data_IF_664633809179
#
_entry.id   IF_664633809179
#
_cell.length_a   1.000
_cell.length_b   1.000
_cell.length_c   1.000
_cell.angle_alpha   90.00
_cell.angle_beta   90.00
_cell.angle_gamma   90.00
#
_symmetry.space_group_name_H-M   'P 1'
#
loop_
_entity.id
_entity.type
_entity.pdbx_description
1 polymer ?
#
# COMPACT_ATOMS: atom_id res chain seq x y z
N UNK A 1 -14.48 -11.42 19.01
CA UNK A 1 -14.11 -13.26 19.39
C UNK A 1 -12.74 -13.82 18.68
N UNK A 2 -12.65 -12.95 17.65
CA UNK A 2 -10.90 -13.78 16.23
C UNK A 2 -9.93 -13.83 17.41
N UNK A 3 -9.22 -13.54 18.11
CA UNK A 3 -8.64 -13.80 19.22
C UNK A 3 -8.77 -14.57 20.17
N UNK A 4 -9.43 -15.61 20.39
CA UNK A 4 -9.68 -15.94 21.74
C UNK A 4 -9.38 -17.47 21.67
N UNK A 5 -8.52 -18.21 20.55
CA UNK A 5 -8.01 -19.23 20.95
C UNK A 5 -6.01 -18.93 20.35
N UNK A 6 -5.21 -19.37 21.13
CA UNK A 6 -3.82 -19.45 21.37
C UNK A 6 -3.16 -19.85 19.65
N UNK A 7 -3.97 -20.60 18.95
CA UNK A 7 -3.79 -21.47 17.82
C UNK A 7 -3.70 -19.98 16.93
N UNK A 8 -5.28 -19.53 16.86
CA UNK A 8 -5.16 -18.08 16.05
C UNK A 8 -4.60 -17.14 16.04
N UNK A 9 -3.87 -17.10 17.38
CA UNK A 9 -2.59 -15.91 17.61
C UNK A 9 -1.63 -16.49 17.11
N UNK A 10 -1.73 -17.44 17.46
CA UNK A 10 0.04 -18.05 17.35
C UNK A 10 0.14 -17.54 15.44
N UNK A 11 -0.81 -18.32 14.76
CA UNK A 11 -0.98 -18.03 13.33
C UNK A 11 -0.88 -16.06 12.82
N UNK A 12 -1.47 -15.64 13.41
CA UNK A 12 -1.50 -13.97 12.92
C UNK A 12 -0.25 -13.21 13.57
N UNK A 13 0.51 -14.33 14.91
CA UNK A 13 2.00 -13.57 14.57
C UNK A 13 3.16 -14.12 14.01
N UNK A 14 2.79 -15.61 13.13
CA UNK A 14 3.89 -15.97 12.10
C UNK A 14 3.73 -15.43 10.96
N UNK A 15 2.10 -14.88 10.58
CA UNK A 15 1.88 -14.17 9.48
C UNK A 15 2.64 -12.87 9.10
N UNK A 16 2.50 -11.76 10.58
CA UNK A 16 2.93 -10.58 10.49
C UNK A 16 4.10 -10.75 10.41
N UNK A 17 5.06 -11.53 10.62
CA UNK A 17 6.47 -11.89 11.01
C UNK A 17 6.77 -11.89 9.49
N UNK A 18 6.20 -12.92 8.51
CA UNK A 18 6.24 -13.01 7.05
C UNK A 18 6.35 -11.53 6.50
N UNK A 19 5.02 -10.57 6.77
CA UNK A 19 4.19 -9.94 5.92
C UNK A 19 5.48 -8.77 6.62
N UNK A 20 5.84 -8.51 7.70
CA UNK A 20 6.17 -7.58 8.01
C UNK A 20 7.28 -6.43 7.59
N UNK A 21 8.55 -7.25 6.83
CA UNK A 21 9.37 -6.95 5.94
C UNK A 21 8.86 -5.85 4.56
N UNK A 22 7.57 -6.24 4.20
CA UNK A 22 6.85 -5.68 2.79
C UNK A 22 6.69 -4.07 3.51
N UNK A 23 6.24 -4.02 4.50
CA UNK A 23 6.49 -2.22 5.07
C UNK A 23 7.52 -1.67 4.19
N UNK A 24 8.23 -1.90 5.08
CA UNK A 24 9.80 -1.33 4.48
C UNK A 24 10.61 -1.39 2.82
N UNK A 25 9.64 -2.51 2.28
CA UNK A 25 9.76 -2.44 0.80
C UNK A 25 8.58 -1.75 0.32
N UNK A 26 7.53 -1.17 0.65
CA UNK A 26 6.42 -0.41 0.12
C UNK A 26 6.75 0.52 0.27
N UNK A 27 7.19 1.16 1.31
CA UNK A 27 7.94 2.80 1.68
C UNK A 27 8.85 3.35 1.10
N UNK A 28 9.96 2.01 0.74
CA UNK A 28 10.84 2.66 -0.67
C UNK A 28 10.27 2.97 -1.75
N UNK A 29 10.12 1.92 -1.73
CA UNK A 29 8.74 2.33 -3.18
C UNK A 29 8.05 3.05 -3.63
N UNK A 30 7.29 3.31 -2.62
CA UNK A 30 6.29 4.90 -2.43
C UNK A 30 7.18 6.60 -2.50
N UNK A 31 8.55 5.56 -2.28
CA UNK A 31 9.54 7.13 -2.21
C UNK A 31 10.02 6.99 -3.68
N UNK A 32 10.22 5.76 -4.17
CA UNK A 32 10.69 6.11 -5.86
C UNK A 32 9.78 6.23 -6.78
N UNK A 33 8.41 6.15 -6.63
CA UNK A 33 7.05 6.07 -7.26
C UNK A 33 6.89 8.11 -7.17
N UNK A 34 7.29 8.76 -6.31
CA UNK A 34 7.25 10.03 -5.94
C UNK A 34 8.74 10.90 -7.04
N UNK A 35 9.52 10.28 -7.04
CA UNK A 35 10.89 11.17 -7.92
C UNK A 35 10.41 10.51 -9.37
N UNK A 36 9.98 9.32 -9.58
CA UNK A 36 9.54 8.77 -10.90
C UNK A 36 8.07 10.04 -11.25
N UNK A 37 7.00 10.12 -10.54
CA UNK A 37 6.15 11.22 -10.66
C UNK A 37 6.74 12.60 -10.90
N UNK A 38 7.67 13.16 -10.33
CA UNK A 38 7.98 14.04 -10.76
C UNK A 38 8.57 14.43 -11.88
N UNK A 39 9.51 13.10 -12.44
CA UNK A 39 9.67 13.54 -13.63
C UNK A 39 8.51 12.88 -15.03
N UNK A 40 7.39 12.94 -14.90
CA UNK A 40 6.17 12.83 -15.64
C UNK A 40 5.96 11.28 -16.15
N UNK A 41 6.67 10.12 -15.16
CA UNK A 41 6.91 8.69 -15.27
C UNK A 41 5.67 8.21 -14.42
N UNK A 42 4.48 8.30 -14.65
CA UNK A 42 3.52 7.97 -14.21
C UNK A 42 3.56 6.69 -14.49
N UNK A 43 2.98 6.46 -15.74
CA UNK A 43 3.12 4.35 -15.96
C UNK A 43 3.81 3.98 -15.59
N UNK A 44 5.41 4.14 -14.96
CA UNK A 44 6.04 3.11 -13.97
C UNK A 44 5.79 2.98 -12.74
N UNK A 45 5.42 4.49 -12.10
CA UNK A 45 4.86 4.33 -10.71
C UNK A 45 3.86 3.45 -10.34
N UNK A 46 2.84 3.69 -11.17
CA UNK A 46 1.74 2.75 -11.45
C UNK A 46 1.33 1.36 -11.59
N UNK A 47 2.53 0.88 -12.48
CA UNK A 47 3.01 -0.79 -12.49
C UNK A 47 3.32 -1.13 -11.17
N UNK A 48 4.17 -0.34 -10.02
CA UNK A 48 4.43 -1.30 -9.30
C UNK A 48 3.38 -2.25 -8.55
N UNK A 49 2.13 -1.95 -7.92
CA UNK A 49 1.06 -2.95 -7.64
C UNK A 49 0.48 -3.48 -8.55
N UNK A 50 0.51 -3.33 -9.86
CA UNK A 50 0.32 -4.15 -10.79
C UNK A 50 1.09 -5.83 -10.35
N UNK A 51 2.26 -5.61 -10.15
CA UNK A 51 3.01 -6.39 -9.37
C UNK A 51 2.75 -7.47 -8.33
N UNK A 52 2.27 -6.27 -7.23
CA UNK A 52 1.74 -7.44 -5.82
C UNK A 52 0.74 -8.21 -6.87
N UNK A 53 -0.19 -7.79 -7.21
CA UNK A 53 -1.43 -8.45 -7.78
C UNK A 53 -1.20 -9.91 -8.41
N UNK A 54 -0.34 -9.51 -9.45
CA UNK A 54 0.41 -10.75 -10.37
C UNK A 54 0.69 -11.66 -9.19
N UNK A 55 1.67 -11.11 -8.35
CA UNK A 55 2.21 -12.68 -7.02
C UNK A 55 0.75 -13.18 -6.72
N UNK A 56 -0.21 -12.07 -6.03
CA UNK A 56 -1.14 -12.61 -5.35
C UNK A 56 -2.04 -13.57 -6.38
N UNK A 57 -2.69 -13.36 -7.41
CA UNK A 57 -3.17 -14.00 -8.18
C UNK A 57 -2.14 -15.07 -8.81
N UNK A 58 -1.16 -15.60 -8.85
CA UNK A 58 -0.27 -16.68 -9.26
C UNK A 58 -0.20 -17.56 -8.13
N UNK A 59 -0.46 -17.47 -7.37
CA UNK A 59 -0.89 -17.83 -5.66
C UNK A 59 -2.09 -18.60 -5.66
N UNK A 60 -2.98 -17.68 -5.19
CA UNK A 60 -4.05 -18.31 -5.72
C UNK A 60 -4.81 -19.13 -6.30
N UNK A 61 -4.14 -19.31 -7.96
CA UNK A 61 -4.41 -19.74 -8.71
C UNK A 61 -3.76 -21.36 -8.61
N UNK A 62 -3.26 -21.57 -7.74
CA UNK A 62 -2.63 -22.52 -7.55
C UNK A 62 -3.68 -23.19 -5.76
N UNK A 63 -4.70 -22.38 -5.03
CA UNK A 63 -4.64 -22.54 -3.67
C UNK A 63 -5.56 -24.39 -3.44
N UNK A 64 -6.03 -24.65 -4.56
CA UNK A 64 -6.54 -25.56 -4.79
C UNK A 64 -5.64 -26.99 -4.26
N UNK A 65 -4.73 -27.00 -4.31
CA UNK A 65 -3.43 -27.75 -4.06
C UNK A 65 -2.77 -27.25 -3.01
N UNK A 66 -2.41 -26.01 -2.46
CA UNK A 66 -1.96 -25.68 -1.55
C UNK A 66 -2.84 -25.86 -0.23
N UNK A 67 -4.10 -25.89 -0.55
CA UNK A 67 -4.95 -26.20 1.03
C UNK A 67 -4.50 -25.24 1.93
N UNK A 68 -4.59 -26.04 3.75
CA UNK A 68 -4.18 -25.15 4.57
C UNK A 68 -3.13 -24.20 4.49
N UNK A 69 -2.13 -24.62 3.65
CA UNK A 69 -0.77 -23.59 3.74
C UNK A 69 -1.03 -22.22 2.70
N UNK A 70 -1.97 -22.46 1.86
CA UNK A 70 -2.34 -21.19 1.12
C UNK A 70 -2.01 -19.90 2.06
N UNK A 71 -2.51 -19.68 3.03
CA UNK A 71 -1.61 -18.41 3.57
C UNK A 71 -1.17 -17.59 4.20
N UNK A 72 0.14 -18.91 4.34
CA UNK A 72 1.56 -18.86 4.62
C UNK A 72 2.01 -18.30 2.81
N UNK A 73 1.76 -19.02 2.13
CA UNK A 73 2.00 -19.04 0.26
C UNK A 73 2.24 -17.12 0.01
N UNK A 74 0.17 -16.90 0.65
CA UNK A 74 0.39 -15.60 -0.07
C UNK A 74 1.01 -14.25 0.94
N UNK A 75 1.42 -15.07 2.08
CA UNK A 75 1.97 -13.84 3.27
C UNK A 75 3.18 -13.91 2.55
N UNK A 76 4.44 -15.12 2.18
CA UNK A 76 5.80 -14.88 1.43
C UNK A 76 5.20 -14.09 0.21
N UNK A 77 4.11 -14.10 -1.01
CA UNK A 77 4.18 -13.64 -1.94
C UNK A 77 4.06 -12.10 -2.14
N UNK A 78 3.62 -11.73 -0.56
CA UNK A 78 3.15 -10.30 -0.59
C UNK A 78 4.92 -10.26 -0.18
N UNK A 79 5.38 -10.73 0.59
CA UNK A 79 6.78 -9.83 0.65
C UNK A 79 7.86 -9.73 -0.52
N UNK A 80 7.63 -10.76 -1.37
CA UNK A 80 8.31 -10.79 -2.74
C UNK A 80 7.64 -10.27 -3.47
N UNK A 81 6.55 -9.90 -3.50
CA UNK A 81 6.08 -9.27 -4.78
C UNK A 81 6.93 -7.74 -4.12
N UNK A 82 6.90 -6.90 -2.71
CA UNK A 82 7.39 -5.90 -2.54
C UNK A 82 8.89 -5.84 -2.85
N UNK A 83 9.81 -6.85 -2.80
CA UNK A 83 11.10 -6.88 -3.01
C UNK A 83 11.30 -6.45 -4.52
N UNK A 84 10.15 -7.15 -5.07
CA UNK A 84 10.34 -7.48 -6.80
C UNK A 84 10.13 -6.09 -7.15
N UNK A 85 8.86 -5.13 -6.60
CA UNK A 85 8.60 -3.98 -6.62
C UNK A 85 9.64 -3.24 -6.10
N UNK A 86 10.35 -2.56 -5.62
CA UNK A 86 11.53 -1.86 -4.54
C UNK A 86 12.38 -2.49 -6.08
N UNK A 87 13.17 -3.47 -6.60
CA UNK A 87 13.85 -3.84 -7.63
C UNK A 87 13.64 -2.82 -8.86
N UNK A 88 12.62 -3.00 -9.08
CA UNK A 88 12.01 -2.88 -10.48
C UNK A 88 11.57 -1.08 -10.48
N UNK A 89 11.30 -0.54 -9.41
CA UNK A 89 11.22 1.06 -9.64
C UNK A 89 12.58 2.09 -9.05
N UNK A 90 13.40 1.10 -8.54
CA UNK A 90 14.71 1.18 -8.31
C UNK A 90 15.42 1.17 -9.64
N UNK A 91 15.54 0.08 -10.49
CA UNK A 91 16.26 0.31 -11.85
C UNK A 91 15.92 1.41 -12.63
N UNK A 92 14.52 2.07 -12.75
CA UNK A 92 13.92 3.38 -13.30
C UNK A 92 14.53 4.39 -12.65
N UNK A 93 14.67 4.28 -11.62
CA UNK A 93 15.12 5.71 -10.49
C UNK A 93 16.37 6.16 -10.71
N UNK A 94 17.49 4.59 -11.38
CA UNK A 94 18.44 5.27 -11.29
C UNK A 94 19.22 6.06 -12.43
N UNK A 95 17.80 5.73 -13.68
CA UNK A 95 18.11 6.59 -14.69
C UNK A 95 18.38 8.19 -14.12
N UNK A 96 17.22 8.86 -13.33
CA UNK A 96 17.32 10.10 -12.89
C UNK A 96 17.72 10.46 -11.70
N UNK A 97 18.07 9.69 -10.73
CA UNK A 97 18.52 9.96 -9.54
C UNK A 97 19.32 8.81 -9.04
N UNK A 98 20.96 9.33 -8.77
CA UNK A 98 21.55 8.20 -8.27
C UNK A 98 21.39 8.15 -6.67
N UNK A 99 21.07 7.27 -5.77
CA UNK A 99 20.54 7.08 -4.38
C UNK A 99 22.40 7.85 -3.62
N UNK A 100 22.62 8.26 -2.99
CA UNK A 100 23.90 7.79 -2.07
C UNK A 100 23.78 8.02 -0.42
N UNK A 101 24.13 7.07 -0.40
CA UNK A 101 23.80 6.76 1.31
C UNK A 101 25.32 8.04 1.35
N UNK A 102 24.79 9.24 1.93
CA UNK A 102 25.41 10.05 2.77
C UNK A 102 25.26 9.69 4.63
N UNK A 103 25.98 9.26 4.80
CA UNK A 103 26.67 9.35 6.27
C UNK A 103 26.10 10.69 7.19
N UNK A 104 27.04 11.82 6.37
CA UNK A 104 26.54 13.54 6.87
C UNK A 104 25.16 13.76 6.53
N UNK A 105 24.87 13.93 7.22
CA UNK A 105 23.48 14.63 7.51
C UNK A 105 23.28 16.20 7.54
N UNK A 106 23.53 17.06 6.42
CA UNK A 106 22.96 18.25 6.36
C UNK A 106 21.33 18.69 6.41
N UNK A 107 20.97 19.15 7.84
CA UNK A 107 19.91 19.73 7.37
C UNK A 107 19.84 21.20 7.00
N UNK A 108 19.21 21.40 5.99
CA UNK A 108 19.88 22.44 4.77
C UNK A 108 18.41 23.00 4.99
N UNK A 109 18.12 24.13 4.96
CA UNK A 109 16.89 24.90 5.05
C UNK A 109 15.40 24.63 3.98
N UNK A 110 15.88 23.47 2.41
CA UNK A 110 14.96 23.27 2.01
C UNK A 110 14.65 21.39 3.05
N UNK A 111 15.53 21.26 3.83
CA UNK A 111 14.81 19.67 4.62
C UNK A 111 14.01 20.10 5.69
N UNK A 112 14.64 21.37 6.03
CA UNK A 112 13.27 21.63 7.40
C UNK A 112 12.64 22.20 6.86
N UNK A 113 11.94 22.88 5.54
CA UNK A 113 10.70 23.26 4.72
C UNK A 113 9.76 21.74 4.45
N UNK A 114 10.54 20.95 3.78
CA UNK A 114 10.13 19.55 3.79
C UNK A 114 9.20 18.77 4.73
N UNK A 115 9.84 18.69 6.18
CA UNK A 115 9.44 18.40 7.39
C UNK A 115 8.41 19.46 8.06
N UNK A 116 8.21 20.20 7.79
CA UNK A 116 7.39 21.44 8.31
C UNK A 116 5.86 21.20 7.25
N UNK A 117 5.86 20.98 6.29
CA UNK A 117 5.17 20.47 4.76
C UNK A 117 4.77 18.73 5.34
N UNK A 118 5.36 18.28 5.73
CA UNK A 118 5.18 16.45 6.10
C UNK A 118 4.45 16.26 7.23
N UNK A 119 4.86 16.83 8.45
CA UNK A 119 4.34 17.15 9.61
C UNK A 119 2.84 17.21 9.31
N UNK A 120 2.16 18.49 9.14
CA UNK A 120 0.32 18.52 8.89
C UNK A 120 -0.34 16.96 7.92
N UNK A 121 0.41 16.81 7.25
CA UNK A 121 -0.16 15.57 6.73
C UNK A 121 0.03 14.34 6.53
N UNK A 122 1.15 13.89 7.95
CA UNK A 122 1.36 12.81 8.45
C UNK A 122 -0.30 12.82 9.74
N UNK A 123 -0.37 13.98 10.35
CA UNK A 123 -1.48 14.18 11.10
C UNK A 123 -2.88 14.14 10.27
N UNK A 124 -3.06 14.35 9.46
CA UNK A 124 -4.47 14.61 8.57
C UNK A 124 -4.40 13.10 7.96
N UNK A 125 -3.32 12.33 7.47
CA UNK A 125 -3.69 10.80 6.99
C UNK A 125 -3.56 10.12 8.36
N UNK A 126 -3.12 9.90 9.18
CA UNK A 126 -3.06 9.66 10.57
C UNK A 126 -4.64 9.67 11.14
N UNK A 127 -5.24 10.81 11.48
CA UNK A 127 -6.41 10.76 11.56
C UNK A 127 -7.89 9.83 11.22
N UNK A 128 -7.32 9.92 9.60
CA UNK A 128 -7.98 8.85 8.84
C UNK A 128 -7.68 7.51 9.09
N UNK A 129 -6.86 7.15 8.81
CA UNK A 129 -6.06 5.85 9.44
C UNK A 129 -6.54 4.77 11.40
N UNK A 130 -6.72 6.30 11.83
CA UNK A 130 -7.85 5.64 12.94
C UNK A 130 -8.99 5.99 13.25
N UNK A 131 -9.81 6.45 12.32
CA UNK A 131 -10.61 6.36 12.12
C UNK A 131 -11.31 4.88 11.80
N UNK A 132 -10.14 4.63 10.79
CA UNK A 132 -10.69 3.05 9.96
C UNK A 132 -10.01 1.89 10.91
N UNK A 133 -9.50 2.42 11.77
CA UNK A 133 -8.80 1.23 12.77
C UNK A 133 -10.35 1.39 14.13
N UNK A 134 -10.48 2.71 14.15
CA UNK A 134 -11.70 2.55 15.42
C UNK A 134 -13.06 1.52 14.36
N UNK A 135 -13.33 2.04 13.67
CA UNK A 135 -14.64 1.30 12.80
C UNK A 135 -14.34 -0.13 12.81
N UNK A 136 -13.36 -0.33 12.65
CA UNK A 136 -13.17 -1.83 12.42
C UNK A 136 -13.08 -2.47 13.53
N UNK A 137 -12.68 -1.93 15.03
CA UNK A 137 -12.86 -2.81 16.10
C UNK A 137 -13.90 -2.88 16.43
N UNK A 138 -15.07 -1.74 16.17
CA UNK A 138 -16.04 -1.83 16.60
C UNK A 138 -17.07 -2.80 15.98
N UNK A 139 -16.69 -3.42 14.64
CA UNK A 139 -17.08 -4.22 13.50
C UNK A 139 -16.78 -5.24 13.93
N UNK A 140 -15.71 -5.95 14.69
CA UNK A 140 -14.99 -6.81 15.33
C UNK A 140 -15.79 -7.62 16.27
N UNK A 141 -16.64 -6.92 16.75
CA UNK A 141 -17.39 -7.67 17.87
C UNK A 141 -19.16 -8.06 17.45
N UNK A 142 -19.32 -7.98 16.14
CA UNK A 142 -19.90 -8.87 15.13
C UNK A 142 -19.61 -9.51 14.17
N UNK A 143 -19.94 -10.88 14.34
CA UNK A 143 -19.41 -11.90 13.11
C UNK A 143 -19.49 -11.66 11.82
N UNK A 144 -18.67 -11.66 10.77
CA UNK A 144 -18.62 -10.96 9.50
C UNK A 144 -18.67 -9.71 9.44
N UNK A 145 -18.84 -8.49 10.05
CA UNK A 145 -19.31 -7.27 9.97
C UNK A 145 -17.94 -6.34 9.54
N UNK A 146 -16.90 -7.06 9.90
CA UNK A 146 -15.45 -6.22 9.16
C UNK A 146 -15.32 -6.38 7.35
N UNK A 147 -15.77 -7.88 7.45
CA UNK A 147 -15.94 -7.90 6.00
C UNK A 147 -17.11 -7.74 4.92
N UNK A 148 -18.23 -7.06 5.34
CA UNK A 148 -19.19 -6.62 5.15
C UNK A 148 -18.73 -5.27 4.55
N UNK A 149 -17.98 -4.23 6.19
CA UNK A 149 -17.53 -3.35 6.20
C UNK A 149 -16.44 -2.81 4.54
N UNK A 150 -15.51 -3.83 4.81
CA UNK A 150 -14.63 -3.68 3.82
C UNK A 150 -14.87 -3.84 2.26
N UNK A 151 -16.35 -4.51 1.92
CA UNK A 151 -16.82 -5.09 0.67
C UNK A 151 -17.84 -3.64 0.42
N UNK A 152 -18.23 -2.91 1.83
CA UNK A 152 -19.48 -1.80 1.79
C UNK A 152 -17.99 -0.74 1.21
N UNK A 153 -17.39 -0.74 1.63
CA UNK A 153 -16.03 0.41 1.33
C UNK A 153 -15.50 0.30 -0.11
N UNK A 154 -15.49 -1.00 -0.34
CA UNK A 154 -14.79 -1.04 -2.12
C UNK A 154 -15.97 -0.74 -3.13
N UNK A 155 -17.29 -0.67 -2.61
CA UNK A 155 -17.83 -0.29 -3.61
C UNK A 155 -18.32 1.24 -3.70
N UNK A 156 -18.30 1.57 -2.42
CA UNK A 156 -18.47 3.05 -2.26
C UNK A 156 -17.39 3.82 -3.24
N UNK A 157 -15.84 3.19 -3.19
CA UNK A 157 -14.69 3.65 -3.73
C UNK A 157 -14.60 4.08 -5.20
N UNK A 158 -15.37 2.62 -5.40
CA UNK A 158 -16.02 2.95 -7.36
C UNK A 158 -16.77 3.86 -7.71
N UNK A 159 -17.97 4.04 -6.67
CA UNK A 159 -18.72 5.29 -7.04
C UNK A 159 -18.32 6.65 -7.06
N UNK A 160 -16.96 6.75 -5.82
CA UNK A 160 -16.22 7.92 -6.02
C UNK A 160 -15.46 8.12 -7.08
N UNK A 161 -14.64 7.31 -7.75
CA UNK A 161 -13.90 6.93 -8.56
C UNK A 161 -14.36 7.61 -9.67
N UNK A 162 -15.59 6.88 -10.30
CA UNK A 162 -16.44 7.06 -11.34
C UNK A 162 -16.95 9.11 -11.08
N UNK A 163 -17.66 9.33 -9.90
CA UNK A 163 -17.80 10.89 -10.18
C UNK A 163 -16.38 11.88 -10.37
N UNK A 164 -15.07 11.34 -9.70
CA UNK A 164 -13.76 12.16 -10.17
C UNK A 164 -13.53 12.28 -11.51
N UNK A 165 -13.52 11.37 -11.88
CA UNK A 165 -13.47 11.07 -13.80
C UNK A 165 -14.31 11.91 -14.22
N UNK A 166 -15.45 11.71 -14.03
CA UNK A 166 -16.85 12.78 -15.19
C UNK A 166 -16.76 14.08 -14.30
N UNK A 167 -16.26 14.78 -13.65
CA UNK A 167 -15.90 16.02 -12.88
C UNK A 167 -14.39 16.26 -13.94
N UNK A 168 -13.82 15.65 -14.10
CA UNK A 168 -12.29 16.05 -14.74
C UNK A 168 -12.83 16.01 -16.98
N UNK A 169 -13.84 15.58 -16.73
CA UNK A 169 -13.92 15.38 -18.51
C UNK A 169 -15.17 16.88 -18.62
N UNK A 170 -15.85 16.96 -17.58
CA UNK A 170 -16.80 18.29 -17.78
C UNK A 170 -15.71 19.30 -18.18
N UNK A 171 -14.51 19.53 -17.29
CA UNK A 171 -13.57 20.68 -17.11
C UNK A 171 -12.84 20.93 -18.43
N UNK A 172 -12.61 19.64 -19.17
CA UNK A 172 -12.17 20.04 -20.60
C UNK A 172 -13.02 19.89 -21.66
N UNK A 173 -14.25 19.53 -21.38
CA UNK A 173 -15.15 20.19 -21.98
C UNK A 173 -15.53 21.67 -22.40
N UNK A 174 -15.60 21.95 -21.48
CA UNK A 174 -15.82 24.15 -21.02
C UNK A 174 -15.13 24.53 -21.56
N UNK A 175 -13.81 24.68 -22.13
CA UNK A 175 -12.47 25.22 -22.31
C UNK A 175 -12.51 25.09 -24.45
N UNK A 176 -13.45 24.35 -25.02
CA UNK A 176 -13.19 24.20 -26.34
C UNK A 176 -14.40 25.52 -27.00
#
# INVERSE_FOLDING_TARGET
MLFRSEDKMNLVINLTRITFPFLLFVSLSSFFSAILNSHNRFAIAAAAPIILNIFLISVLLYGNILGDMLVYYLSYAVTIAGIVQFLFLYKYVRKFYSPQFLLKISIDEKIKNFFKKLLPSIFSSGVTQINILIGTIIASFQASAVSYLYYADRIYQINLADRKSTRLNSSHTSIS
#
